data_IF_173910346054
#
_entry.id   IF_173910346054
#
_cell.length_a   1.000
_cell.length_b   1.000
_cell.length_c   1.000
_cell.angle_alpha   90.00
_cell.angle_beta   90.00
_cell.angle_gamma   90.00
#
_symmetry.space_group_name_H-M   'P 1'
#
loop_
_entity.id
_entity.type
_entity.pdbx_description
1 polymer ?
#
# COMPACT_ATOMS: atom_id res chain seq x y z
N UNK A 1 15.37 17.54 9.25
CA UNK A 1 13.47 17.68 8.24
C UNK A 1 14.02 17.37 7.04
N UNK A 2 13.41 16.43 6.58
CA UNK A 2 13.35 15.56 5.29
C UNK A 2 11.54 15.79 5.15
N UNK A 3 11.29 16.97 4.68
CA UNK A 3 9.75 17.07 3.94
C UNK A 3 9.77 16.18 3.01
N UNK A 4 10.46 15.98 1.88
CA UNK A 4 10.30 15.28 0.95
C UNK A 4 10.18 13.54 1.13
N UNK A 5 10.66 13.13 2.55
CA UNK A 5 10.46 12.10 2.63
C UNK A 5 9.02 11.20 3.87
N UNK A 6 8.41 12.81 4.59
CA UNK A 6 7.58 12.91 4.89
C UNK A 6 6.48 12.73 4.21
N UNK A 7 6.44 13.61 2.90
CA UNK A 7 5.50 13.90 1.79
C UNK A 7 5.42 12.25 1.17
N UNK A 8 6.48 11.57 1.24
CA UNK A 8 6.40 10.60 0.36
C UNK A 8 6.03 9.04 1.15
N UNK A 9 6.06 9.07 2.22
CA UNK A 9 5.54 8.28 3.62
C UNK A 9 4.18 8.75 3.26
N UNK A 10 3.70 9.30 3.65
CA UNK A 10 2.12 9.87 3.70
C UNK A 10 1.63 9.35 2.39
N UNK A 11 2.02 10.11 1.12
CA UNK A 11 1.50 9.83 0.31
C UNK A 11 1.52 8.34 -0.74
N UNK A 12 2.50 7.59 -0.07
CA UNK A 12 2.05 5.79 -0.35
C UNK A 12 1.27 5.62 0.64
N UNK A 13 1.45 5.83 2.05
CA UNK A 13 0.82 4.79 2.70
C UNK A 13 -0.84 5.46 3.55
N UNK A 14 -0.77 6.64 3.01
CA UNK A 14 -2.86 6.96 3.14
C UNK A 14 -3.36 5.76 2.08
N UNK A 15 -3.03 5.75 0.78
CA UNK A 15 -3.77 5.03 0.10
C UNK A 15 -3.12 3.15 0.78
N UNK A 16 -2.58 2.57 1.17
CA UNK A 16 -2.50 1.46 1.71
C UNK A 16 -3.01 0.99 2.80
N UNK A 17 -3.49 2.03 3.40
CA UNK A 17 -4.39 2.20 5.00
C UNK A 17 -5.85 1.92 4.30
N UNK A 18 -6.57 3.14 3.57
CA UNK A 18 -7.47 3.17 3.33
C UNK A 18 -7.98 2.46 2.36
N UNK A 19 -7.53 2.24 1.11
CA UNK A 19 -7.39 0.89 0.17
C UNK A 19 -6.66 0.29 -0.01
N UNK A 20 -6.77 -0.54 0.89
CA UNK A 20 -5.68 -1.92 1.19
C UNK A 20 -6.21 -2.85 -0.07
N UNK A 21 -7.48 -3.43 -0.05
CA UNK A 21 -7.78 -4.70 -0.91
C UNK A 21 -7.84 -3.60 -2.49
N UNK A 22 -8.00 -2.80 -3.02
CA UNK A 22 -7.36 -2.48 -3.69
C UNK A 22 -5.72 -1.72 -4.52
N UNK A 23 -5.35 -1.62 -3.56
CA UNK A 23 -3.63 -1.55 -3.83
C UNK A 23 -3.26 -3.30 -3.76
N UNK A 24 -3.79 -4.16 -2.83
CA UNK A 24 -3.15 -5.86 -2.83
C UNK A 24 -3.75 -6.48 -4.40
N UNK A 25 -5.05 -6.10 -4.47
CA UNK A 25 -5.77 -6.44 -6.26
C UNK A 25 -4.70 -6.15 -6.82
N UNK A 26 -4.26 -4.73 -6.78
CA UNK A 26 -3.28 -4.86 -8.23
C UNK A 26 -2.20 -5.13 -8.18
N UNK A 27 -1.44 -5.38 -7.18
CA UNK A 27 -0.66 -5.81 -6.93
C UNK A 27 -0.09 -7.83 -7.24
N UNK A 28 -1.37 -8.09 -7.18
CA UNK A 28 -1.61 -10.20 -7.30
C UNK A 28 -1.80 -9.86 -9.01
N UNK A 29 -2.46 -8.85 -9.20
CA UNK A 29 -3.40 -8.42 -10.94
C UNK A 29 -1.94 -8.41 -12.02
N UNK A 30 -0.79 -6.91 -11.22
CA UNK A 30 0.33 -7.37 -11.88
C UNK A 30 1.26 -8.61 -11.98
N UNK A 31 1.26 -9.01 -10.33
CA UNK A 31 1.86 -10.56 -10.85
C UNK A 31 0.93 -11.75 -11.53
N UNK A 32 -0.13 -11.28 -12.04
CA UNK A 32 -0.68 -12.42 -12.13
C UNK A 32 -0.42 -12.27 -14.29
N UNK A 33 0.68 -11.74 -14.22
CA UNK A 33 0.70 -11.39 -15.68
C UNK A 33 1.48 -12.32 -16.36
N UNK A 34 0.84 -12.86 -17.39
CA UNK A 34 1.44 -13.94 -18.18
C UNK A 34 1.28 -15.85 -17.91
N UNK A 35 -0.29 -15.55 -16.57
CA UNK A 35 -0.98 -16.44 -16.01
C UNK A 35 -2.18 -16.42 -17.35
N UNK A 36 -2.71 -17.90 -17.31
CA UNK A 36 -4.14 -18.10 -17.68
C UNK A 36 -5.19 -17.74 -17.48
N UNK A 37 -5.25 -16.55 -16.36
CA UNK A 37 -6.40 -16.37 -15.28
C UNK A 37 -6.69 -14.64 -15.93
N UNK A 38 -8.08 -14.46 -16.09
CA UNK A 38 -8.30 -13.45 -16.67
C UNK A 38 -8.15 -12.42 -15.57
N UNK A 39 -7.55 -11.28 -15.83
CA UNK A 39 -6.98 -10.48 -15.02
C UNK A 39 -8.40 -9.60 -14.44
N UNK A 40 -9.46 -9.60 -14.44
CA UNK A 40 -10.95 -9.08 -13.87
C UNK A 40 -10.82 -10.51 -12.79
N UNK A 41 -10.69 -11.42 -13.03
CA UNK A 41 -11.02 -12.57 -11.65
C UNK A 41 -9.65 -12.48 -10.73
N UNK A 42 -8.61 -12.08 -10.70
CA UNK A 42 -7.56 -12.32 -9.95
C UNK A 42 -8.09 -10.91 -8.88
N UNK A 43 -8.04 -12.12 -7.46
CA UNK A 43 -8.51 -11.31 -5.99
C UNK A 43 -7.35 -11.95 -5.26
N UNK A 44 -6.71 -10.72 -4.01
CA UNK A 44 -6.11 -10.84 -3.41
C UNK A 44 -6.16 -11.92 -1.96
N UNK A 45 -5.32 -12.51 -1.62
CA UNK A 45 -5.70 -13.21 -0.65
C UNK A 45 -5.60 -11.90 0.76
N UNK A 46 -6.70 -12.90 1.43
CA UNK A 46 -6.60 -12.08 3.01
C UNK A 46 -5.86 -11.30 3.85
N UNK A 47 -5.06 -12.34 3.57
CA UNK A 47 -3.47 -11.83 4.36
C UNK A 47 -2.88 -11.25 3.90
N UNK A 48 -2.77 -11.38 2.63
CA UNK A 48 -1.80 -9.85 1.75
C UNK A 48 -2.93 -8.10 1.80
N UNK A 49 -4.56 -8.23 1.96
CA UNK A 49 -4.96 -7.34 2.60
C UNK A 49 -4.52 -6.41 3.74
N UNK A 50 -4.47 -7.46 4.44
CA UNK A 50 -3.85 -7.35 5.62
C UNK A 50 -2.56 -6.75 5.92
N UNK A 51 -1.77 -7.24 5.35
CA UNK A 51 -0.13 -6.75 5.70
C UNK A 51 -0.12 -5.45 4.92
N UNK A 52 -0.68 -4.83 3.33
CA UNK A 52 -0.94 -3.90 2.92
C UNK A 52 -1.58 -2.65 3.71
N UNK A 53 -2.71 -2.91 4.21
CA UNK A 53 -3.50 -1.77 5.72
C UNK A 53 -2.18 -1.63 6.43
N UNK A 54 -1.07 -2.79 7.03
CA UNK A 54 -0.33 -2.61 8.31
C UNK A 54 0.86 -2.14 7.96
N UNK A 55 1.75 -2.50 6.66
CA UNK A 55 2.35 -1.48 6.15
C UNK A 55 2.19 -0.10 5.81
N UNK A 56 0.48 0.37 4.63
CA UNK A 56 0.20 1.52 5.00
C UNK A 56 0.26 2.30 6.22
N UNK A 57 -0.36 1.64 7.57
CA UNK A 57 -0.54 2.47 8.58
C UNK A 57 1.12 2.89 9.26
N UNK A 58 1.59 1.74 9.16
CA UNK A 58 3.45 2.06 9.16
C UNK A 58 3.86 3.00 8.53
N UNK A 59 3.52 3.32 7.32
CA UNK A 59 4.33 4.63 6.51
C UNK A 59 4.15 5.81 7.06
N UNK A 60 2.32 5.76 6.88
CA UNK A 60 1.39 7.05 8.03
C UNK A 60 2.22 7.44 9.25
N UNK A 61 1.96 6.63 10.11
CA UNK A 61 2.64 6.74 11.18
C UNK A 61 3.98 7.29 11.11
N UNK A 62 5.33 6.77 10.39
CA UNK A 62 6.14 7.04 10.52
C UNK A 62 6.61 8.40 9.69
N UNK A 63 5.95 8.64 8.77
CA UNK A 63 5.39 9.88 7.71
C UNK A 63 5.06 11.21 8.66
N UNK A 64 3.97 10.85 9.67
CA UNK A 64 3.81 12.16 10.56
C UNK A 64 4.79 12.25 11.55
N UNK A 65 5.61 11.74 12.05
CA UNK A 65 6.61 11.68 12.71
C UNK A 65 7.71 12.47 12.45
N UNK A 66 7.88 12.32 11.11
CA UNK A 66 8.96 12.78 10.33
C UNK A 66 8.67 14.49 10.11
N UNK A 67 7.45 14.10 9.99
CA UNK A 67 6.72 16.08 9.48
C UNK A 67 6.56 16.48 10.58
N UNK A 68 6.36 16.19 11.49
CA UNK A 68 6.53 17.00 12.93
C UNK A 68 7.61 17.42 13.88
N UNK A 69 8.67 16.22 13.72
CA UNK A 69 9.73 16.08 14.32
C UNK A 69 10.90 16.20 13.58
N UNK A 70 10.81 16.23 12.28
CA UNK A 70 11.94 16.39 11.61
C UNK A 70 12.44 18.02 11.28
#
# INVERSE_FOLDING_TARGET
MYLGLALLLLAVGIPHAVWPYEIARFGERLDSIGSKRAWSEVEPAEWNVKLTRVVGIGMVFLGLIELLTG
#
